data_IF_446422663624
#
_entry.id   IF_446422663624
#
_cell.length_a   1.000
_cell.length_b   1.000
_cell.length_c   1.000
_cell.angle_alpha   90.00
_cell.angle_beta   90.00
_cell.angle_gamma   90.00
#
_symmetry.space_group_name_H-M   'P 1'
#
loop_
_entity.id
_entity.type
_entity.pdbx_description
1 polymer ?
#
# COMPACT_ATOMS: atom_id res chain seq x y z
N UNK A 1 4.78 -5.93 -12.63
CA UNK A 1 3.32 -6.52 -12.04
C UNK A 1 4.02 -8.18 -11.74
N UNK A 2 3.84 -8.72 -10.63
CA UNK A 2 3.86 -9.97 -10.26
C UNK A 2 2.31 -10.26 -10.36
N UNK A 3 2.05 -11.31 -10.73
CA UNK A 3 0.17 -11.35 -10.54
C UNK A 3 0.28 -13.03 -10.52
N UNK A 4 -0.73 -13.67 -9.25
CA UNK A 4 -0.65 -15.17 -9.09
C UNK A 4 -2.24 -15.29 -8.76
N UNK A 5 -2.72 -16.28 -8.57
CA UNK A 5 -3.68 -16.60 -8.20
C UNK A 5 -4.43 -15.46 -6.84
N UNK A 6 -3.62 -14.99 -6.50
CA UNK A 6 -3.72 -14.55 -4.48
C UNK A 6 -3.81 -13.04 -4.85
N UNK A 7 -3.32 -12.69 -5.82
CA UNK A 7 -3.71 -10.73 -6.20
C UNK A 7 -2.28 -10.38 -7.28
N UNK A 8 -2.51 -9.34 -7.43
CA UNK A 8 -1.29 -8.23 -8.54
C UNK A 8 -0.83 -8.02 -7.43
N UNK A 9 0.46 -7.80 -7.39
CA UNK A 9 1.20 -7.29 -6.41
C UNK A 9 2.23 -5.95 -7.41
N UNK A 10 1.69 -4.92 -6.59
CA UNK A 10 2.43 -3.46 -7.46
C UNK A 10 3.21 -2.51 -6.54
N UNK A 11 4.03 -1.88 -7.21
CA UNK A 11 4.58 -0.47 -6.73
C UNK A 11 5.25 -0.62 -4.97
N UNK A 12 6.53 -2.15 -5.56
CA UNK A 12 7.68 -2.44 -4.55
C UNK A 12 8.28 -0.66 -4.23
N UNK A 13 8.53 -0.72 -2.64
CA UNK A 13 9.45 0.45 -2.02
C UNK A 13 10.36 -0.87 -1.26
N UNK A 14 11.59 -0.42 -1.42
CA UNK A 14 12.93 -0.80 -1.16
C UNK A 14 13.06 -0.02 0.02
N UNK A 15 13.40 -0.33 1.19
CA UNK A 15 14.32 0.36 2.09
C UNK A 15 14.92 -0.92 3.13
N UNK A 16 16.42 -0.03 3.40
CA UNK A 16 17.88 -0.51 3.71
C UNK A 16 17.36 -0.28 5.13
N UNK A 17 17.06 -0.85 6.20
CA UNK A 17 17.68 -0.43 7.86
C UNK A 17 19.07 -1.33 8.07
N UNK A 18 20.10 -0.55 8.00
CA UNK A 18 21.17 -0.22 8.87
C UNK A 18 21.17 -1.04 10.24
N UNK A 19 20.35 -0.80 11.11
CA UNK A 19 20.36 -1.30 12.67
C UNK A 19 19.73 -2.75 12.47
N UNK A 20 18.93 -2.74 11.76
CA UNK A 20 18.45 -4.50 11.62
C UNK A 20 19.20 -5.44 10.95
N UNK A 21 19.81 -4.63 10.12
CA UNK A 21 20.37 -5.22 8.50
C UNK A 21 19.32 -5.98 7.79
N UNK A 22 18.53 -5.34 7.90
CA UNK A 22 17.60 -6.24 6.85
C UNK A 22 16.90 -4.91 6.11
N UNK A 23 16.66 -5.78 5.03
CA UNK A 23 15.77 -4.95 3.45
C UNK A 23 14.35 -5.03 3.59
N UNK A 24 13.76 -3.95 3.37
CA UNK A 24 12.52 -3.97 3.48
C UNK A 24 11.49 -3.92 1.93
N UNK A 25 10.80 -4.58 1.96
CA UNK A 25 9.68 -4.60 0.49
C UNK A 25 8.49 -4.31 1.00
N UNK A 26 8.06 -2.81 0.67
CA UNK A 26 6.74 -2.81 1.18
C UNK A 26 6.13 -2.64 -0.17
N UNK A 27 4.51 -3.21 -0.57
CA UNK A 27 4.31 -3.12 -1.82
C UNK A 27 2.52 -3.25 -1.32
N UNK A 28 2.01 -3.02 -2.85
CA UNK A 28 0.63 -2.77 -2.35
C UNK A 28 0.39 -4.10 -3.31
N UNK A 29 -0.60 -4.97 -2.75
CA UNK A 29 -1.37 -6.42 -2.96
C UNK A 29 -3.07 -6.60 -3.41
N UNK A 30 -3.42 -6.77 -4.37
CA UNK A 30 -4.61 -6.82 -4.88
C UNK A 30 -5.28 -7.71 -4.33
N UNK A 31 -6.29 -7.52 -3.19
CA UNK A 31 -7.16 -8.35 -2.31
C UNK A 31 -8.63 -8.87 -2.93
N UNK A 32 -9.33 -7.35 -3.31
CA UNK A 32 -10.78 -7.16 -3.78
C UNK A 32 -10.65 -6.95 -5.13
N UNK A 33 -11.38 -6.71 -6.33
CA UNK A 33 -11.59 -6.42 -7.26
C UNK A 33 -10.93 -6.93 -8.58
N UNK A 34 -11.03 -8.38 -8.51
CA UNK A 34 -10.46 -9.14 -9.63
C UNK A 34 -11.74 -8.91 -10.96
N UNK A 35 -11.06 -8.66 -11.59
CA UNK A 35 -12.22 -8.25 -13.31
C UNK A 35 -12.02 -9.75 -13.81
N UNK A 36 -13.16 -10.34 -14.30
CA UNK A 36 -13.67 -11.70 -14.79
C UNK A 36 -13.25 -11.97 -15.92
N UNK A 37 -11.92 -11.66 -16.46
CA UNK A 37 -11.18 -11.56 -17.97
C UNK A 37 -10.32 -12.77 -17.99
N UNK A 38 -9.87 -12.77 -19.27
CA UNK A 38 -9.46 -14.07 -19.53
C UNK A 38 -7.86 -13.62 -20.52
N UNK A 39 -6.82 -13.28 -19.51
CA UNK A 39 -6.15 -14.08 -18.16
C UNK A 39 -7.13 -13.01 -17.01
N UNK A 40 -7.72 -13.20 -16.01
CA UNK A 40 -7.82 -12.32 -14.91
C UNK A 40 -7.21 -11.34 -14.58
N UNK A 41 -7.96 -9.68 -15.04
CA UNK A 41 -6.87 -8.69 -14.00
C UNK A 41 -7.11 -8.21 -12.71
N UNK A 42 -6.54 -7.66 -12.10
CA UNK A 42 -6.86 -7.24 -11.10
C UNK A 42 -6.83 -5.41 -11.54
N UNK A 43 -7.42 -4.57 -10.07
CA UNK A 43 -7.41 -3.13 -10.31
C UNK A 43 -6.07 -3.43 -9.35
N UNK A 44 -5.88 -1.84 -9.77
CA UNK A 44 -4.62 -1.36 -9.22
C UNK A 44 -4.93 -1.23 -7.39
N UNK A 45 -4.08 -1.14 -6.51
CA UNK A 45 -4.01 -1.33 -5.74
C UNK A 45 -4.64 -2.37 -4.39
N UNK A 46 -4.92 -2.20 -3.22
CA UNK A 46 -5.37 -3.09 -2.30
C UNK A 46 -4.90 -2.91 -0.96
N UNK A 47 -4.56 -4.27 -0.45
CA UNK A 47 -3.73 -4.01 0.78
C UNK A 47 -2.34 -3.64 1.15
N UNK A 48 -1.64 -2.81 1.86
CA UNK A 48 -0.39 -2.66 1.94
C UNK A 48 0.03 -3.29 2.27
N UNK A 49 1.22 -4.14 2.18
CA UNK A 49 1.90 -5.16 2.49
C UNK A 49 3.59 -4.65 2.63
N UNK A 50 4.31 -5.29 3.96
CA UNK A 50 5.75 -5.62 3.93
C UNK A 50 5.77 -7.25 4.24
N UNK A 51 7.78 -7.01 3.50
CA UNK A 51 8.28 -8.50 3.89
C UNK A 51 9.53 -7.77 3.97
N UNK A 52 10.72 -8.53 4.44
CA UNK A 52 11.64 -8.47 4.66
C UNK A 52 12.83 -9.96 4.88
N UNK A 53 14.43 -9.19 4.37
CA UNK A 53 15.28 -10.34 4.39
C UNK A 53 15.88 -9.75 5.29
N UNK A 54 17.00 -10.91 6.29
CA UNK A 54 18.25 -10.66 6.27
C UNK A 54 19.28 -10.23 5.15
N UNK A 55 19.73 -8.84 5.23
CA UNK A 55 21.11 -8.51 4.47
C UNK A 55 22.53 -9.75 4.37
N UNK A 56 22.81 -10.38 5.51
CA UNK A 56 23.44 -11.58 5.51
C UNK A 56 23.11 -12.73 5.07
N UNK A 57 22.20 -12.78 4.39
CA UNK A 57 21.48 -13.88 3.79
C UNK A 57 21.55 -13.42 2.26
N UNK A 58 21.05 -12.51 1.99
CA UNK A 58 21.55 -11.87 0.92
C UNK A 58 23.26 -11.73 0.27
N UNK A 59 24.09 -11.25 0.80
CA UNK A 59 25.37 -11.21 0.66
C UNK A 59 26.11 -12.58 0.74
N UNK A 60 25.33 -13.62 1.65
CA UNK A 60 26.46 -14.99 1.36
C UNK A 60 25.97 -16.15 0.47
N UNK A 61 24.80 -15.28 -0.34
CA UNK A 61 24.22 -16.61 -1.62
C UNK A 61 24.91 -16.37 -2.38
N UNK A 62 25.99 -17.35 -3.27
CA UNK A 62 26.42 -17.30 -3.83
C UNK A 62 25.54 -17.91 -5.68
N UNK A 63 25.15 -16.44 -6.51
CA UNK A 63 24.69 -17.26 -7.49
C UNK A 63 23.07 -17.65 -8.37
N UNK A 64 22.56 -18.91 -7.08
CA UNK A 64 21.84 -19.67 -7.28
C UNK A 64 20.65 -20.04 -6.23
N UNK A 65 21.23 -19.51 -5.38
CA UNK A 65 20.29 -19.40 -3.83
C UNK A 65 19.05 -18.63 -3.90
N UNK A 66 17.61 -18.67 -3.94
CA UNK A 66 16.08 -17.48 -3.32
C UNK A 66 16.67 -17.05 -2.52
N UNK A 67 16.44 -15.37 -2.50
CA UNK A 67 16.25 -15.03 -0.92
C UNK A 67 15.15 -15.37 -0.63
N UNK A 68 15.60 -15.47 1.38
CA UNK A 68 14.76 -15.96 1.46
C UNK A 68 14.16 -14.86 2.30
N UNK A 69 12.30 -14.39 1.83
CA UNK A 69 11.84 -13.17 2.39
C UNK A 69 10.93 -13.91 3.50
N UNK A 70 10.98 -12.95 4.67
CA UNK A 70 9.78 -13.77 5.27
C UNK A 70 7.94 -13.29 4.71
N UNK A 71 7.52 -13.92 5.62
CA UNK A 71 5.78 -13.98 4.88
C UNK A 71 5.23 -12.52 4.79
N UNK A 72 4.97 -12.24 3.72
CA UNK A 72 3.79 -11.03 3.78
C UNK A 72 3.20 -11.16 5.11
N UNK A 73 3.61 -9.03 5.52
CA UNK A 73 2.57 -8.98 6.21
C UNK A 73 1.30 -7.61 6.02
N UNK A 74 0.61 -7.92 6.20
CA UNK A 74 0.30 -6.61 6.63
C UNK A 74 -0.40 -5.35 6.98
N UNK A 75 -0.30 -4.41 6.76
CA UNK A 75 0.18 -3.08 7.21
C UNK A 75 -0.81 -1.79 7.24
N UNK A 76 -1.71 -2.07 6.23
CA UNK A 76 -2.96 -1.22 5.85
C UNK A 76 -3.60 -2.24 4.94
N UNK A 77 -4.63 -2.31 5.50
CA UNK A 77 -6.07 -3.63 5.11
C UNK A 77 -7.09 -2.62 4.32
N UNK A 78 -7.03 -2.81 3.07
CA UNK A 78 -8.52 -2.28 2.21
C UNK A 78 -9.73 -2.34 2.82
N UNK A 79 -9.76 -3.76 3.76
CA UNK A 79 -11.16 -4.25 4.25
C UNK A 79 -11.77 -2.59 4.99
N UNK A 80 -10.85 -1.83 5.48
CA UNK A 80 -10.74 -0.71 6.42
C UNK A 80 -12.35 -0.22 6.16
N UNK A 81 -12.17 0.69 4.90
CA UNK A 81 -12.99 1.35 3.99
C UNK A 81 -13.13 0.82 2.67
N UNK A 82 -12.94 -0.17 1.88
CA UNK A 82 -13.32 -1.10 0.86
C UNK A 82 -12.43 -0.46 0.13
N UNK A 83 -11.53 0.58 0.08
CA UNK A 83 -11.03 1.34 -1.19
C UNK A 83 -9.55 1.03 -0.91
N UNK A 84 -9.32 0.33 -2.66
CA UNK A 84 -8.26 0.04 -2.53
C UNK A 84 -7.01 0.98 -1.96
N UNK A 85 -5.56 0.46 -1.54
CA UNK A 85 -4.36 1.13 -1.30
C UNK A 85 -3.58 0.95 -1.99
N UNK A 86 -3.12 2.55 -2.75
CA UNK A 86 -1.55 2.38 -3.08
C UNK A 86 -0.20 2.78 -2.33
N UNK A 87 0.79 2.57 -2.59
CA UNK A 87 2.07 3.08 -2.04
C UNK A 87 2.82 3.31 -3.88
N UNK A 88 3.61 4.02 -3.83
CA UNK A 88 4.80 4.23 -4.80
C UNK A 88 5.89 5.06 -4.18
N UNK A 89 5.77 6.07 -3.37
CA UNK A 89 6.87 6.45 -3.18
C UNK A 89 7.89 6.28 -1.75
N UNK A 90 9.17 6.64 -1.82
CA UNK A 90 10.21 6.26 -0.82
C UNK A 90 9.57 6.15 0.64
N UNK A 91 9.99 5.16 1.24
CA UNK A 91 10.09 5.20 2.62
C UNK A 91 10.82 6.79 3.70
N UNK A 92 10.38 7.60 4.16
CA UNK A 92 11.34 8.27 4.90
C UNK A 92 11.49 7.83 6.20
N UNK A 93 12.82 8.32 7.11
CA UNK A 93 12.92 7.89 8.32
C UNK A 93 13.18 9.35 9.05
N UNK A 94 12.27 9.57 9.73
CA UNK A 94 12.33 11.15 10.23
C UNK A 94 13.69 11.26 11.06
N UNK A 95 14.46 12.37 11.52
CA UNK A 95 14.94 12.95 12.62
C UNK A 95 14.86 12.07 14.27
N UNK A 96 13.43 11.58 14.43
CA UNK A 96 12.91 10.73 15.26
C UNK A 96 13.00 9.37 15.66
N UNK A 97 13.45 9.00 14.36
CA UNK A 97 13.83 7.48 13.61
C UNK A 97 12.27 6.74 13.51
N UNK A 98 11.54 7.71 13.24
CA UNK A 98 10.10 7.30 12.87
C UNK A 98 10.08 7.09 11.20
N UNK A 99 8.98 5.91 10.88
CA UNK A 99 9.17 5.60 9.78
C UNK A 99 7.76 6.16 8.94
N UNK A 100 8.10 6.56 7.97
CA UNK A 100 6.76 7.07 7.23
C UNK A 100 6.40 7.09 5.85
N UNK A 101 5.75 6.14 5.43
CA UNK A 101 4.87 5.55 4.43
C UNK A 101 4.25 6.43 3.55
N UNK A 102 4.24 7.29 2.52
CA UNK A 102 2.92 8.06 1.25
C UNK A 102 2.16 6.64 1.14
N UNK A 103 0.72 7.02 1.19
CA UNK A 103 -0.01 6.02 0.30
C UNK A 103 -1.17 7.09 -0.25
N UNK A 104 -2.14 6.01 -0.88
CA UNK A 104 -3.21 7.04 -1.45
C UNK A 104 -4.16 5.60 -1.55
N UNK A 105 -5.86 6.33 -1.58
CA UNK A 105 -6.76 5.55 -2.05
C UNK A 105 -6.89 5.50 -3.50
N UNK A 106 -6.84 4.20 -3.91
CA UNK A 106 -7.19 4.48 -5.53
C UNK A 106 -8.67 3.99 -5.48
N UNK A 107 -9.36 4.85 -6.58
CA UNK A 107 -10.79 4.88 -7.05
C UNK A 107 -10.90 2.95 -7.27
N UNK A 108 -12.17 2.41 -7.30
CA UNK A 108 -12.19 1.66 -8.43
C UNK A 108 -12.60 2.07 -9.78
N UNK A 109 -12.03 1.69 -10.95
CA UNK A 109 -12.41 2.21 -12.18
C UNK A 109 -13.39 1.88 -12.90
N UNK A 110 -14.58 0.57 -11.98
CA UNK A 110 -15.39 0.13 -12.36
C UNK A 110 -16.56 -0.09 -11.45
N UNK A 111 -17.18 1.02 -11.03
CA UNK A 111 -18.57 1.65 -10.44
C UNK A 111 -20.29 1.49 -11.34
N UNK A 112 -19.44 1.68 -12.96
CA UNK A 112 -20.12 1.83 -13.70
C UNK A 112 -21.42 1.09 -14.64
N UNK A 113 -20.35 0.20 -14.80
CA UNK A 113 -21.37 -1.52 -15.98
C UNK A 113 -20.61 -2.98 -15.53
N UNK A 114 -20.35 -3.37 -14.68
CA UNK A 114 -20.33 -4.82 -14.43
C UNK A 114 -20.96 -5.54 -13.47
N UNK A 115 -22.06 -6.01 -13.89
CA UNK A 115 -23.25 -7.09 -12.73
C UNK A 115 -22.41 -7.74 -11.75
N UNK A 116 -20.97 -7.95 -11.83
CA UNK A 116 -20.09 -8.96 -11.04
C UNK A 116 -18.75 -8.10 -10.70
N UNK A 117 -18.56 -7.02 -10.02
CA UNK A 117 -17.87 -6.58 -9.58
C UNK A 117 -17.84 -7.29 -8.35
N UNK A 118 -16.72 -7.96 -7.29
CA UNK A 118 -16.35 -7.75 -6.01
C UNK A 118 -16.26 -6.58 -5.25
N UNK A 119 -16.40 -5.22 -6.54
CA UNK A 119 -16.06 -3.78 -6.16
C UNK A 119 -17.39 -2.88 -6.49
N UNK A 120 -18.46 -3.99 -6.74
CA UNK A 120 -19.81 -3.07 -7.19
C UNK A 120 -20.03 -2.34 -5.59
N UNK A 121 -20.05 -1.11 -5.71
CA UNK A 121 -20.82 -0.26 -4.41
C UNK A 121 -22.58 -0.63 -4.31
N UNK A 122 -22.74 -0.83 -4.91
CA UNK A 122 -24.35 -1.06 -5.55
C UNK A 122 -24.90 -2.68 -5.02
N UNK A 123 -23.67 -3.13 -4.65
CA UNK A 123 -23.44 -4.69 -3.78
C UNK A 123 -24.17 -4.05 -2.57
N UNK A 124 -25.21 -4.58 -1.77
CA UNK A 124 -25.99 -4.21 -0.90
C UNK A 124 -24.83 -4.49 0.49
N UNK A 125 -24.00 -5.76 0.26
CA UNK A 125 -23.03 -6.08 1.25
C UNK A 125 -22.24 -4.67 1.30
N UNK A 126 -21.59 -4.13 0.72
CA UNK A 126 -21.10 -3.01 0.04
C UNK A 126 -21.16 -1.30 0.42
N UNK A 127 -22.38 -1.34 0.96
CA UNK A 127 -23.41 -0.10 0.80
C UNK A 127 -22.62 0.42 1.55
N UNK A 128 -22.08 1.29 2.14
CA UNK A 128 -21.97 2.47 3.16
C UNK A 128 -22.62 3.67 2.90
N UNK A 129 -23.99 3.89 3.76
CA UNK A 129 -24.80 4.46 3.60
C UNK A 129 -24.48 6.37 3.84
N UNK A 130 -23.85 6.57 2.48
CA UNK A 130 -24.21 8.45 2.76
C UNK A 130 -23.13 8.77 2.39
N UNK A 131 -21.85 8.05 1.12
CA UNK A 131 -20.79 8.87 1.02
C UNK A 131 -20.41 9.14 -0.19
N UNK A 132 -20.45 10.15 -0.94
CA UNK A 132 -19.65 10.34 -2.06
C UNK A 132 -18.44 10.01 -2.79
N UNK A 133 -18.44 9.59 -3.73
CA UNK A 133 -17.19 8.49 -4.47
C UNK A 133 -16.31 9.41 -4.37
N UNK A 134 -16.00 10.34 -4.73
CA UNK A 134 -14.52 11.07 -4.52
C UNK A 134 -14.19 11.30 -2.73
N UNK A 135 -14.80 11.66 -2.22
CA UNK A 135 -14.25 10.98 -0.82
C UNK A 135 -13.76 10.01 -0.37
N UNK A 136 -14.00 9.17 -1.12
CA UNK A 136 -13.46 7.76 -0.97
C UNK A 136 -11.84 7.78 -0.79
N UNK A 137 -11.26 8.44 -2.00
CA UNK A 137 -9.67 8.72 -2.64
C UNK A 137 -8.64 9.52 -1.64
N UNK A 138 -8.72 9.49 -0.75
CA UNK A 138 -7.66 10.00 0.02
C UNK A 138 -6.34 9.69 0.21
N UNK A 139 -5.50 10.65 0.33
CA UNK A 139 -4.08 10.47 0.68
C UNK A 139 -3.59 10.22 1.94
N UNK A 140 -2.85 9.97 2.42
CA UNK A 140 -2.18 9.65 3.35
C UNK A 140 -0.67 9.50 3.46
N UNK A 141 -0.10 9.18 5.12
CA UNK A 141 1.01 8.16 5.88
C UNK A 141 0.37 7.59 6.63
N UNK A 142 1.45 6.65 6.48
CA UNK A 142 1.50 5.21 7.36
C UNK A 142 3.26 5.79 8.18
N UNK A 143 2.63 5.86 9.53
CA UNK A 143 3.48 5.96 10.11
C UNK A 143 3.83 4.64 11.62
N UNK A 144 5.47 4.64 11.39
CA UNK A 144 5.44 3.81 12.37
C UNK A 144 6.77 4.05 13.64
N UNK A 145 6.24 4.04 14.59
CA UNK A 145 7.29 4.62 15.56
C UNK A 145 8.28 3.74 16.26
N UNK A 146 8.18 2.48 15.75
CA UNK A 146 8.85 1.38 16.37
C UNK A 146 9.73 -0.01 15.52
N UNK A 147 10.42 1.05 14.05
CA UNK A 147 11.22 0.75 12.93
C UNK A 147 9.98 -0.54 12.11
N UNK A 148 9.23 -0.21 11.54
CA UNK A 148 8.43 -1.20 11.00
C UNK A 148 7.51 -2.09 11.84
N UNK A 149 7.84 -2.36 13.26
CA UNK A 149 6.89 -3.39 13.41
C UNK A 149 5.78 -3.28 13.87
N UNK A 150 4.80 -2.19 14.11
CA UNK A 150 3.28 -1.56 13.92
C UNK A 150 3.31 -0.34 13.18
N UNK A 151 2.16 0.26 12.57
CA UNK A 151 1.82 0.75 11.28
C UNK A 151 0.51 1.68 11.91
N UNK A 152 0.40 2.79 11.86
CA UNK A 152 -0.61 3.50 12.02
C UNK A 152 -1.28 4.47 10.60
N UNK A 153 -2.42 4.30 10.15
CA UNK A 153 -2.57 5.71 9.10
C UNK A 153 -2.59 7.09 9.84
N UNK A 154 -1.90 7.84 9.22
CA UNK A 154 -2.55 9.64 9.78
C UNK A 154 -2.20 10.82 8.65
N UNK A 155 -3.41 11.22 8.97
CA UNK A 155 -3.46 12.28 8.07
C UNK A 155 -4.83 11.62 6.99
N UNK A 156 -5.33 12.98 6.45
CA UNK A 156 -6.59 12.23 5.31
C UNK A 156 -6.75 13.68 4.52
N UNK A 157 -5.88 13.40 3.35
CA UNK A 157 -6.61 14.65 2.25
C UNK A 157 -6.48 13.83 1.09
N UNK A 158 -7.82 15.09 0.69
CA UNK A 158 -8.32 14.41 -0.57
C UNK A 158 -9.26 16.19 -1.03
N UNK A 159 -9.36 15.77 -1.82
CA UNK A 159 -9.93 16.83 -3.19
C UNK A 159 -10.93 16.74 -4.03
N UNK A 160 -11.94 17.47 -3.94
CA UNK A 160 -13.41 17.48 -4.71
C UNK A 160 -12.81 17.57 -5.78
N UNK A 161 -11.83 17.80 -6.37
CA UNK A 161 -11.30 18.16 -8.17
C UNK A 161 -10.57 17.28 -8.54
N UNK A 162 -9.92 16.50 -7.76
CA UNK A 162 -8.63 15.65 -8.45
C UNK A 162 -8.59 14.45 -7.38
N UNK A 163 -7.91 13.40 -7.91
CA UNK A 163 -7.16 12.58 -7.18
C UNK A 163 -5.74 12.63 -6.56
N UNK A 164 -5.71 12.72 -5.53
CA UNK A 164 -4.38 12.50 -5.38
C UNK A 164 -3.39 10.77 -5.25
N UNK A 165 -2.37 10.85 -6.40
CA UNK A 165 -2.06 9.78 -6.31
C UNK A 165 -0.66 10.26 -6.00
N UNK A 166 0.57 9.33 -5.74
CA UNK A 166 2.18 9.09 -5.70
C UNK A 166 2.63 10.15 -5.11
N UNK A 167 1.96 10.91 -3.42
CA UNK A 167 2.42 12.02 -2.69
C UNK A 167 3.92 11.67 -2.19
N UNK A 168 4.89 12.63 -2.57
CA UNK A 168 6.58 12.31 -1.34
C UNK A 168 5.77 13.29 -0.29
N UNK A 169 6.99 12.71 0.84
CA UNK A 169 7.18 13.15 1.93
C UNK A 169 8.74 13.68 1.90
N UNK A 170 8.47 14.96 2.59
CA UNK A 170 10.07 15.56 3.23
C UNK A 170 9.82 15.88 4.71
N UNK A 171 10.47 15.88 5.49
CA UNK A 171 10.98 16.19 6.68
C UNK A 171 11.33 17.57 7.15
N UNK A 172 10.62 18.98 7.56
CA UNK A 172 10.92 20.00 7.18
C UNK A 172 11.76 20.46 8.56
N UNK A 173 12.49 21.10 8.47
CA UNK A 173 13.65 21.76 9.88
C UNK A 173 12.75 22.23 10.56
N UNK A 174 12.36 22.44 12.22
CA UNK A 174 11.69 23.44 13.19
C UNK A 174 11.93 24.65 12.43
N UNK A 175 10.61 25.18 12.42
CA UNK A 175 10.81 26.49 12.71
C UNK A 175 11.58 26.92 13.38
N UNK A 176 12.41 27.74 13.73
CA UNK A 176 13.25 28.94 14.24
C UNK A 176 11.59 30.04 14.80
N UNK A 177 11.56 29.80 15.88
CA UNK A 177 10.57 31.12 16.26
C UNK A 177 11.49 32.18 17.13
#
# INVERSE_FOLDING_TARGET
VLADHSGARRSPVLHFDPVMQRLWVFFSQSNYCKRSSSPPTWDPGGNVKTMFANVSQILTKPAAGTVKWSPPRTILPQSTDGVPKVIASQLVVLSSGDWVLPFWGEQPHFVKHSPRSDCDPANPDNEVPGRNFTDRSAAGVLISVNQGRTWAAHGRMSSPHTQLLEGVVVELPPKLV
#
